data_IF_917400052357
#
_entry.id   IF_917400052357
#
_cell.length_a   1.000
_cell.length_b   1.000
_cell.length_c   1.000
_cell.angle_alpha   90.00
_cell.angle_beta   90.00
_cell.angle_gamma   90.00
#
_symmetry.space_group_name_H-M   'P 1'
#
loop_
_entity.id
_entity.type
_entity.pdbx_description
1 polymer ?
#
# COMPACT_ATOMS: atom_id res chain seq x y z
N UNK A 1 -2.61 10.15 19.84
CA UNK A 1 -1.54 10.88 20.10
C UNK A 1 -1.34 11.99 19.58
N UNK A 2 -0.61 13.41 20.85
CA UNK A 2 -0.29 14.33 20.98
C UNK A 2 0.75 14.52 21.17
N UNK A 3 1.72 14.35 20.45
CA UNK A 3 3.10 14.30 21.02
C UNK A 3 3.63 15.75 20.43
N UNK A 4 4.64 16.31 20.95
CA UNK A 4 5.11 17.69 19.73
C UNK A 4 6.31 17.23 18.62
N UNK A 5 6.19 17.54 17.93
CA UNK A 5 6.58 17.08 16.40
C UNK A 5 8.32 16.76 16.77
N UNK A 6 8.48 15.44 16.47
CA UNK A 6 10.22 15.86 16.56
C UNK A 6 10.75 15.83 14.90
N UNK A 7 11.68 16.75 14.96
CA UNK A 7 11.89 16.59 13.45
C UNK A 7 12.84 15.82 13.20
N UNK A 8 13.00 15.09 12.15
CA UNK A 8 13.65 14.17 11.41
C UNK A 8 14.55 14.60 10.20
N UNK A 9 14.41 16.10 10.46
CA UNK A 9 14.97 16.84 9.04
C UNK A 9 16.61 16.60 8.96
N UNK A 10 16.62 16.06 7.25
CA UNK A 10 17.87 15.87 6.57
C UNK A 10 18.49 14.58 6.83
N UNK A 11 17.63 13.40 7.15
CA UNK A 11 18.10 12.67 7.38
C UNK A 11 17.50 11.65 5.66
N UNK A 12 18.85 11.46 5.33
CA UNK A 12 18.84 10.34 4.21
C UNK A 12 18.31 8.77 4.40
N UNK A 13 17.20 8.73 4.33
CA UNK A 13 16.59 7.02 5.08
C UNK A 13 16.31 6.13 4.28
N UNK A 14 16.78 5.91 2.79
CA UNK A 14 16.35 5.32 2.01
C UNK A 14 18.06 4.13 2.25
N UNK A 15 17.69 3.03 2.36
CA UNK A 15 19.08 1.95 2.16
C UNK A 15 18.67 1.53 0.65
N UNK A 16 17.59 0.56 0.34
CA UNK A 16 17.38 0.42 -0.67
C UNK A 16 18.00 0.54 -1.86
N UNK A 17 18.55 0.22 -3.23
CA UNK A 17 19.65 -0.05 -4.15
C UNK A 17 18.88 -0.99 -5.01
N UNK A 18 17.62 -1.28 -5.27
CA UNK A 18 17.13 -1.70 -6.34
C UNK A 18 16.77 -0.87 -7.52
N UNK A 19 16.45 -0.82 -8.79
CA UNK A 19 16.36 -0.36 -9.56
C UNK A 19 14.70 -0.33 -10.17
N UNK A 20 14.09 0.87 -10.09
CA UNK A 20 12.32 0.82 -10.72
C UNK A 20 12.74 0.28 -11.98
N UNK A 21 11.60 -0.57 -12.31
CA UNK A 21 11.39 -0.25 -14.26
C UNK A 21 10.86 1.36 -14.35
N UNK A 22 11.24 1.59 -15.99
CA UNK A 22 10.53 2.92 -16.40
C UNK A 22 9.79 3.22 -15.91
N UNK A 23 8.40 2.57 -15.82
CA UNK A 23 6.69 2.74 -16.05
C UNK A 23 6.81 2.85 -14.15
N UNK A 24 7.73 1.92 -13.12
CA UNK A 24 7.67 2.37 -11.55
C UNK A 24 8.19 3.75 -11.46
N UNK A 25 9.46 3.90 -12.01
CA UNK A 25 10.03 5.36 -11.74
C UNK A 25 9.42 6.32 -12.15
N UNK A 26 8.41 6.24 -13.16
CA UNK A 26 7.37 7.27 -13.36
C UNK A 26 6.21 7.98 -12.55
N UNK A 27 5.84 6.41 -12.07
CA UNK A 27 5.14 6.89 -10.55
C UNK A 27 5.45 7.41 -9.45
N UNK A 28 6.65 6.94 -8.89
CA UNK A 28 7.82 6.92 -7.81
C UNK A 28 8.10 8.73 -7.83
N UNK A 29 8.14 8.81 -9.32
CA UNK A 29 8.67 10.67 -10.03
C UNK A 29 7.04 11.45 -9.60
N UNK A 30 5.87 10.68 -10.04
CA UNK A 30 4.60 11.67 -9.42
C UNK A 30 4.08 11.47 -8.17
N UNK A 31 4.24 10.68 -7.21
CA UNK A 31 4.06 10.15 -5.86
C UNK A 31 4.94 11.40 -5.08
N UNK A 32 6.36 11.64 -5.67
CA UNK A 32 7.25 12.73 -5.01
C UNK A 32 6.84 13.77 -4.94
N UNK A 33 6.20 14.18 -6.21
CA UNK A 33 5.79 15.62 -6.28
C UNK A 33 4.40 15.50 -6.02
N UNK A 34 3.76 14.39 -5.63
CA UNK A 34 2.45 14.70 -4.73
C UNK A 34 2.72 15.04 -3.13
N UNK A 35 4.05 14.42 -2.89
CA UNK A 35 4.16 15.13 -1.28
C UNK A 35 4.52 16.44 -1.30
N UNK A 36 5.28 16.87 -2.73
CA UNK A 36 5.82 18.28 -2.25
C UNK A 36 4.26 19.28 -2.67
N UNK A 37 3.72 18.66 -3.23
CA UNK A 37 2.17 19.71 -3.58
C UNK A 37 1.02 19.51 -2.54
N UNK A 38 1.25 18.47 -1.40
CA UNK A 38 0.10 18.15 -0.60
C UNK A 38 -0.87 17.80 -1.18
N UNK A 39 -1.17 16.71 -2.43
CA UNK A 39 -2.05 16.21 -3.15
C UNK A 39 -2.64 14.86 -2.41
N UNK A 40 -3.40 14.75 -3.06
CA UNK A 40 -4.25 13.25 -3.00
C UNK A 40 -4.05 12.50 -3.88
N UNK A 41 -3.48 11.29 -3.82
CA UNK A 41 -3.48 10.05 -5.16
C UNK A 41 -4.06 8.78 -5.10
N UNK A 42 -5.01 8.51 -5.39
CA UNK A 42 -4.86 6.60 -6.34
C UNK A 42 -4.00 5.61 -6.92
N UNK A 43 -3.14 5.12 -6.57
CA UNK A 43 -2.35 4.48 -7.72
C UNK A 43 -3.11 3.15 -7.55
N UNK A 44 -3.45 3.01 -9.14
CA UNK A 44 -4.10 1.96 -9.30
C UNK A 44 -2.98 0.85 -10.30
N UNK A 45 -2.74 -0.19 -9.65
CA UNK A 45 -1.74 -0.57 -10.04
C UNK A 45 -1.93 -2.18 -9.76
N UNK A 46 -2.00 -3.42 -10.73
CA UNK A 46 -2.03 -4.78 -10.81
C UNK A 46 -1.57 -5.77 -9.67
N UNK A 47 -1.91 -6.42 -9.41
CA UNK A 47 -1.06 -6.95 -8.23
C UNK A 47 0.35 -7.49 -8.99
N UNK A 48 1.13 -7.69 -8.14
CA UNK A 48 2.93 -8.23 -8.99
C UNK A 48 3.22 -6.89 -9.57
N UNK A 49 3.13 -5.30 -9.16
CA UNK A 49 3.84 -4.31 -9.96
C UNK A 49 4.84 -3.66 -9.21
N UNK A 50 5.03 -4.42 -8.11
CA UNK A 50 5.91 -3.54 -7.11
C UNK A 50 5.28 -2.72 -6.36
N UNK A 51 4.49 -2.21 -5.93
CA UNK A 51 3.73 -1.09 -5.22
C UNK A 51 4.60 -0.41 -4.24
N UNK A 52 5.24 -1.38 -3.76
CA UNK A 52 6.38 -1.10 -2.34
C UNK A 52 7.03 -0.23 -2.34
N UNK A 53 7.88 -1.02 -3.54
CA UNK A 53 9.17 -0.11 -3.90
C UNK A 53 9.00 1.12 -4.86
N UNK A 54 7.75 1.67 -5.77
CA UNK A 54 7.06 2.60 -5.81
C UNK A 54 7.23 4.20 -5.16
N UNK A 55 6.59 3.76 -3.72
CA UNK A 55 6.19 4.57 -2.57
C UNK A 55 7.81 5.28 -2.35
N UNK A 56 8.84 4.44 -2.02
CA UNK A 56 9.99 4.31 -1.35
C UNK A 56 10.57 5.87 -1.48
N UNK A 57 10.90 6.48 -2.59
CA UNK A 57 11.20 7.69 -2.41
C UNK A 57 10.13 8.86 -1.83
N UNK A 58 9.18 8.55 -2.04
CA UNK A 58 7.44 9.61 -1.31
C UNK A 58 8.09 9.74 0.23
N UNK A 59 8.33 8.30 0.70
CA UNK A 59 8.84 8.16 1.75
C UNK A 59 10.34 8.87 3.05
N UNK A 60 11.07 8.78 1.93
CA UNK A 60 12.45 9.23 1.98
C UNK A 60 12.63 10.41 1.77
N UNK A 61 11.61 10.98 0.43
CA UNK A 61 11.41 12.32 0.49
C UNK A 61 10.69 13.18 1.69
N UNK A 62 9.91 12.34 2.72
CA UNK A 62 8.38 13.23 3.02
C UNK A 62 9.35 12.81 4.66
N UNK A 63 10.29 12.24 4.86
CA UNK A 63 11.30 11.95 6.19
C UNK A 63 12.52 13.37 6.41
N UNK A 64 13.23 13.35 4.70
CA UNK A 64 14.21 13.95 4.84
C UNK A 64 13.45 15.58 4.92
N UNK A 65 12.29 15.88 4.57
CA UNK A 65 11.78 16.99 4.90
C UNK A 65 11.34 16.93 6.07
N UNK A 66 11.18 16.46 7.03
CA UNK A 66 11.14 16.57 8.69
C UNK A 66 9.76 15.95 8.84
N UNK A 67 9.06 15.07 7.78
CA UNK A 67 7.68 14.67 8.09
C UNK A 67 7.83 12.88 8.61
N UNK A 68 6.39 13.24 9.39
CA UNK A 68 5.96 11.72 9.74
C UNK A 68 5.04 11.23 8.86
N UNK A 69 5.84 9.85 8.29
CA UNK A 69 4.71 8.76 7.64
C UNK A 69 4.46 7.63 8.25
N UNK A 70 3.16 7.43 7.63
CA UNK A 70 2.73 5.94 8.17
C UNK A 70 1.98 5.59 6.77
N UNK A 71 1.98 4.03 7.21
CA UNK A 71 1.43 3.21 5.82
C UNK A 71 0.96 2.13 6.09
N UNK A 72 -0.53 2.35 5.80
CA UNK A 72 -1.57 1.14 7.13
C UNK A 72 -2.03 0.79 6.09
N UNK A 73 -2.21 -0.61 6.12
CA UNK A 73 -2.67 -2.12 5.36
C UNK A 73 -4.26 -2.24 6.27
N UNK A 74 -4.91 -2.93 5.56
CA UNK A 74 -6.42 -3.75 6.00
C UNK A 74 -5.92 -5.16 7.19
N UNK A 75 -4.59 -5.69 6.93
CA UNK A 75 -4.34 -7.30 6.99
C UNK A 75 -3.07 -6.56 7.93
N UNK A 76 -3.11 -7.88 9.16
CA UNK A 76 -1.94 -7.43 9.97
C UNK A 76 -0.53 -8.29 9.61
N UNK A 77 -1.27 -9.64 8.97
CA UNK A 77 0.13 -10.13 8.48
C UNK A 77 1.11 -9.31 6.87
N UNK A 78 0.29 -8.22 6.27
CA UNK A 78 0.86 -7.55 5.60
C UNK A 78 1.34 -6.30 5.91
N UNK A 79 0.69 -6.14 7.19
CA UNK A 79 1.75 -5.25 8.35
C UNK A 79 3.12 -5.78 8.63
N UNK A 80 3.31 -6.57 8.99
CA UNK A 80 4.05 -7.34 10.01
C UNK A 80 5.28 -7.65 8.13
N UNK A 81 5.23 -8.08 7.10
CA UNK A 81 5.79 -8.37 5.99
C UNK A 81 6.03 -7.03 5.48
N UNK A 82 5.47 -5.87 5.28
CA UNK A 82 5.99 -4.52 5.32
C UNK A 82 7.03 -3.94 6.27
N UNK A 83 6.71 -4.49 7.42
CA UNK A 83 7.63 -3.91 8.68
C UNK A 83 8.67 -4.50 7.79
N UNK A 84 8.89 -5.74 8.30
CA UNK A 84 10.21 -6.81 8.19
C UNK A 84 11.20 -6.30 6.55
N UNK A 85 10.36 -5.90 5.63
CA UNK A 85 11.14 -4.99 4.55
C UNK A 85 11.48 -4.28 4.43
N UNK A 86 10.62 -2.83 4.98
CA UNK A 86 11.11 -1.66 5.08
C UNK A 86 12.16 -1.19 6.47
N UNK A 87 12.24 -2.00 7.09
CA UNK A 87 12.94 -2.37 8.09
C UNK A 87 14.71 -2.81 7.57
N UNK A 88 14.39 -2.94 6.23
CA UNK A 88 15.73 -3.61 5.52
C UNK A 88 16.23 -2.53 4.85
N UNK A 89 15.10 -1.83 4.38
CA UNK A 89 15.31 -1.01 2.77
C UNK A 89 15.45 0.69 4.11
N UNK A 90 15.21 0.51 4.85
CA UNK A 90 15.12 2.31 5.47
C UNK A 90 16.22 2.00 6.85
N UNK A 91 17.05 2.98 6.74
CA UNK A 91 17.63 3.36 8.30
C UNK A 91 17.35 3.78 9.22
N UNK A 92 15.96 4.69 9.32
CA UNK A 92 15.13 4.81 10.45
C UNK A 92 14.41 3.91 11.42
N UNK A 93 14.12 4.11 12.67
CA UNK A 93 13.44 3.27 13.20
C UNK A 93 11.99 3.11 13.06
N UNK A 94 11.37 1.95 12.92
CA UNK A 94 10.08 2.02 12.46
C UNK A 94 9.11 1.57 13.37
N UNK A 95 8.12 1.92 13.51
CA UNK A 95 6.88 1.28 14.68
C UNK A 95 5.73 0.77 14.13
N UNK A 96 5.78 -0.73 14.35
CA UNK A 96 5.13 -1.74 14.04
C UNK A 96 3.42 -1.03 14.88
N UNK A 97 2.60 -1.18 14.27
CA UNK A 97 1.06 -1.10 15.22
C UNK A 97 -0.28 -2.12 14.53
N UNK A 98 -0.58 -2.59 15.46
CA UNK A 98 -1.61 -4.08 15.44
C UNK A 98 -2.05 -4.25 16.59
N UNK A 99 -3.13 -4.85 16.46
CA UNK A 99 -3.64 -5.49 17.63
C UNK A 99 -3.14 -5.69 18.99
N UNK A 100 -2.26 -6.71 18.48
CA UNK A 100 -0.94 -7.57 19.46
C UNK A 100 0.32 -6.56 19.64
N UNK A 101 0.42 -5.53 19.23
CA UNK A 101 1.87 -4.81 18.84
C UNK A 101 1.95 -4.64 20.30
N UNK A 102 3.40 -4.30 20.57
CA UNK A 102 4.35 -3.57 22.00
C UNK A 102 3.31 -1.65 21.52
N UNK A 103 3.70 -1.15 22.83
CA UNK A 103 3.18 0.30 22.88
C UNK A 103 4.06 1.25 21.75
N UNK A 104 3.11 2.35 21.11
CA UNK A 104 3.78 2.99 20.30
C UNK A 104 4.41 3.77 21.01
N UNK A 105 5.89 3.60 20.02
CA UNK A 105 7.16 4.66 20.34
C UNK A 105 6.85 5.33 19.00
N UNK A 106 7.21 7.21 19.35
CA UNK A 106 7.62 7.96 17.96
C UNK A 106 8.69 7.73 17.28
N UNK A 107 8.17 7.59 16.14
CA UNK A 107 9.05 7.59 14.21
C UNK A 107 9.01 7.95 13.70
N UNK A 108 9.68 8.67 12.24
CA UNK A 108 8.94 8.85 11.32
C UNK A 108 8.56 8.35 10.88
N UNK A 109 8.76 6.64 10.78
CA UNK A 109 8.20 5.76 9.78
C UNK A 109 6.95 5.03 10.89
N UNK A 110 5.73 5.03 10.37
CA UNK A 110 5.20 4.24 11.56
C UNK A 110 4.03 3.02 10.35
N UNK A 111 4.12 1.43 10.23
CA UNK A 111 3.44 0.66 9.71
C UNK A 111 2.30 0.43 10.76
N UNK A 112 1.12 0.18 10.04
CA UNK A 112 0.26 -0.18 10.90
C UNK A 112 -1.04 -0.87 10.43
N UNK A 113 -1.73 -1.39 11.36
CA UNK A 113 -3.49 -1.93 10.23
C UNK A 113 -4.17 -0.64 10.55
N UNK A 114 -4.98 -0.34 9.29
CA UNK A 114 -6.30 0.74 9.16
C UNK A 114 -7.12 0.63 10.18
N UNK A 115 -7.05 0.05 11.54
CA UNK A 115 -7.71 -0.26 12.46
C UNK A 115 -7.15 1.60 13.45
N UNK A 116 -5.91 1.40 13.67
CA UNK A 116 -4.81 1.81 14.56
C UNK A 116 -4.99 3.23 14.07
N UNK A 117 -5.24 3.47 12.99
CA UNK A 117 -5.21 5.04 12.21
C UNK A 117 -6.09 5.97 13.20
N UNK A 118 -7.32 5.04 13.99
CA UNK A 118 -7.82 5.91 15.21
C UNK A 118 -7.51 6.29 16.47
N UNK A 119 -6.59 6.06 16.49
CA UNK A 119 -5.62 6.53 17.44
C UNK A 119 -4.74 7.08 17.13
N UNK A 120 -4.64 8.39 16.23
CA UNK A 120 -4.06 9.68 15.34
C UNK A 120 -5.18 10.22 15.31
N UNK A 121 -4.49 11.65 15.29
CA UNK A 121 -5.12 12.97 15.55
C UNK A 121 -3.82 13.75 14.37
N UNK A 122 -4.27 14.59 13.12
CA UNK A 122 -2.91 15.53 12.87
C UNK A 122 -1.64 14.51 13.22
N UNK A 123 -1.31 13.46 12.95
CA UNK A 123 0.15 12.49 13.16
C UNK A 123 0.88 12.63 11.99
N UNK A 124 0.37 12.73 11.34
CA UNK A 124 1.10 12.00 9.23
C UNK A 124 1.31 13.13 8.49
N UNK A 125 2.40 13.45 8.02
CA UNK A 125 3.14 14.30 6.61
C UNK A 125 2.61 13.93 5.74
N UNK A 126 2.74 12.57 5.21
CA UNK A 126 2.03 11.49 4.36
C UNK A 126 1.38 10.22 5.11
N UNK A 127 0.33 9.57 4.64
CA UNK A 127 -0.63 8.93 4.84
C UNK A 127 -0.41 7.89 3.55
N UNK A 128 -0.32 6.65 3.63
CA UNK A 128 -0.22 5.74 3.01
C UNK A 128 -1.24 4.23 3.45
N UNK A 129 -2.44 4.64 2.35
CA UNK A 129 -3.07 3.23 2.63
C UNK A 129 -3.21 2.23 1.31
N UNK A 130 -2.48 1.44 1.76
CA UNK A 130 -2.17 0.24 0.98
C UNK A 130 -3.63 -1.37 1.26
N UNK A 131 -3.99 -1.78 -0.14
CA UNK A 131 -5.15 -3.09 -0.03
C UNK A 131 -6.28 -2.24 0.53
N UNK A 132 -6.37 -0.54 -0.24
CA UNK A 132 -7.77 0.03 -0.13
C UNK A 132 -9.05 -0.88 -0.59
N UNK A 133 -9.00 -1.68 -1.22
CA UNK A 133 -9.94 -2.61 -1.59
C UNK A 133 -10.15 -3.86 -1.14
N UNK A 134 -9.51 -3.94 0.18
CA UNK A 134 -9.81 -5.35 0.99
C UNK A 134 -10.24 -4.67 1.99
N UNK A 135 -11.17 -5.74 2.42
CA UNK A 135 -12.21 -5.84 3.98
C UNK A 135 -11.08 -6.09 5.10
N UNK A 136 -10.96 -4.47 6.35
CA UNK A 136 -12.31 -4.04 6.53
C UNK A 136 -12.12 -2.79 5.90
N UNK A 137 -10.91 -2.41 5.25
CA UNK A 137 -11.01 -0.72 4.42
C UNK A 137 -12.35 -0.43 3.71
N UNK A 138 -12.55 -1.56 2.73
CA UNK A 138 -13.22 -0.76 1.66
C UNK A 138 -14.70 -1.14 2.06
N UNK A 139 -15.39 0.24 1.51
CA UNK A 139 -16.63 0.54 1.46
C UNK A 139 -16.40 0.54 3.50
N UNK A 140 -15.98 0.83 4.24
CA UNK A 140 -16.05 1.44 5.71
C UNK A 140 -15.52 2.88 6.14
N UNK A 141 -16.94 3.59 6.16
CA UNK A 141 -16.82 4.99 6.58
C UNK A 141 -16.03 5.55 7.56
N UNK A 142 -16.29 4.67 8.75
CA UNK A 142 -15.27 4.65 9.63
C UNK A 142 -13.48 4.69 9.87
N UNK A 143 -12.73 4.01 8.79
CA UNK A 143 -11.76 4.00 8.67
C UNK A 143 -11.50 4.81 7.46
N UNK A 144 -12.24 5.48 6.40
CA UNK A 144 -12.10 6.62 5.88
C UNK A 144 -11.94 7.60 6.89
N UNK A 145 -12.84 7.98 7.41
CA UNK A 145 -12.77 9.17 8.69
C UNK A 145 -11.28 8.94 9.27
N UNK A 146 -11.06 7.82 9.85
CA UNK A 146 -10.01 7.42 10.71
C UNK A 146 -8.52 8.33 9.17
N UNK A 147 -8.49 7.68 8.28
CA UNK A 147 -7.61 8.32 7.35
C UNK A 147 -7.21 9.80 7.33
N UNK A 148 -8.59 9.87 7.22
CA UNK A 148 -8.56 11.54 7.13
C UNK A 148 -8.42 12.29 8.17
N UNK A 149 -8.52 11.55 9.13
CA UNK A 149 -8.69 12.48 10.87
C UNK A 149 -6.58 11.95 10.87
N UNK A 150 -6.27 10.96 10.85
CA UNK A 150 -4.82 10.54 10.93
C UNK A 150 -4.01 11.81 10.40
N UNK A 151 -3.85 11.86 9.26
CA UNK A 151 -3.11 13.01 8.43
C UNK A 151 -3.58 14.36 9.07
N UNK A 152 -1.88 15.11 8.93
CA UNK A 152 -2.28 16.71 8.72
C UNK A 152 -2.72 17.69 7.91
N UNK A 153 -3.45 18.80 8.11
CA UNK A 153 -4.30 19.75 6.84
C UNK A 153 -3.62 19.63 5.88
N UNK A 154 -1.89 19.35 5.63
CA UNK A 154 -1.65 19.60 4.48
C UNK A 154 -0.87 18.71 4.44
N UNK A 155 -1.19 17.83 4.54
CA UNK A 155 -0.77 16.34 4.36
C UNK A 155 -1.19 15.61 3.22
N UNK A 156 -0.05 14.59 2.38
CA UNK A 156 -0.43 13.60 1.37
C UNK A 156 -1.13 12.42 1.53
N UNK A 157 -1.76 12.00 1.03
CA UNK A 157 -3.16 10.59 1.06
C UNK A 157 -2.65 9.93 -0.58
N UNK A 158 -2.32 9.00 -0.39
CA UNK A 158 -1.86 7.71 -1.16
C UNK A 158 -2.90 6.73 -0.84
N UNK A 159 -3.67 6.57 -1.74
CA UNK A 159 -4.30 4.85 -1.97
C UNK A 159 -3.42 4.28 -2.75
N UNK A 160 -2.87 3.03 -2.09
CA UNK A 160 -2.95 1.86 -3.19
C UNK A 160 -3.81 0.73 -3.50
N UNK A 161 -4.19 0.26 -4.76
CA UNK A 161 -4.91 -0.54 -4.90
C UNK A 161 -4.57 -1.36 -5.82
N UNK A 162 -5.42 -2.58 -6.13
CA UNK A 162 -5.52 -3.51 -7.42
C UNK A 162 -6.25 -3.52 -8.19
N UNK A 163 -7.65 -2.66 -7.61
CA UNK A 163 -9.02 -3.46 -7.76
C UNK A 163 -9.58 -1.66 -7.17
N UNK A 164 -10.60 -1.09 -8.20
CA UNK A 164 -11.16 0.22 -7.80
C UNK A 164 -12.63 -0.05 -6.98
N UNK A 165 -12.87 0.94 -6.14
CA UNK A 165 -14.20 0.86 -5.80
C UNK A 165 -15.25 1.76 -6.20
N UNK A 166 -16.28 1.83 -5.88
CA UNK A 166 -17.07 2.38 -5.93
C UNK A 166 -16.92 3.77 -5.59
N UNK A 167 -16.49 4.01 -4.16
CA UNK A 167 -16.18 5.34 -3.15
C UNK A 167 -14.94 5.86 -3.90
N UNK A 168 -13.95 5.32 -4.38
CA UNK A 168 -12.62 6.21 -5.27
C UNK A 168 -13.15 6.60 -6.63
N UNK A 169 -13.71 5.49 -6.96
CA UNK A 169 -14.16 6.21 -8.50
C UNK A 169 -14.98 7.67 -8.44
N UNK A 170 -15.69 7.57 -7.25
CA UNK A 170 -16.40 8.88 -6.99
C UNK A 170 -15.36 10.32 -6.48
N UNK A 171 -14.84 9.68 -5.85
CA UNK A 171 -13.73 10.76 -5.38
C UNK A 171 -12.98 11.44 -6.69
N UNK A 172 -12.64 10.42 -7.54
CA UNK A 172 -12.19 10.89 -9.14
C UNK A 172 -12.55 11.38 -9.69
N UNK A 173 -13.85 10.89 -9.93
CA UNK A 173 -14.64 11.94 -11.07
C UNK A 173 -15.07 13.32 -9.75
N UNK A 174 -14.67 13.79 -9.23
CA UNK A 174 -15.22 14.74 -8.58
C UNK A 174 -14.07 15.34 -8.55
N UNK A 175 -12.66 14.94 -9.09
CA UNK A 175 -11.61 15.74 -9.37
C UNK A 175 -10.45 15.88 -7.80
N UNK A 176 -11.33 15.56 -6.72
CA UNK A 176 -10.41 15.27 -4.93
C UNK A 176 -9.92 14.01 -5.19
N UNK A 177 -9.46 13.46 -6.23
CA UNK A 177 -8.52 12.04 -5.86
C UNK A 177 -8.07 12.39 -7.78
N UNK A 178 -6.32 12.33 -7.75
CA UNK A 178 -6.28 12.09 -8.98
C UNK A 178 -5.79 10.55 -8.73
N UNK A 179 -6.16 9.60 -10.20
CA UNK A 179 -5.74 8.28 -10.22
C UNK A 179 -4.51 8.25 -11.75
N UNK A 180 -3.06 7.62 -11.04
CA UNK A 180 -2.06 6.73 -11.67
C UNK A 180 -2.28 5.37 -11.81
N UNK A 181 -2.26 4.79 -13.20
CA UNK A 181 -2.35 3.92 -13.21
C UNK A 181 -1.28 3.17 -13.52
N UNK A 182 -1.07 1.25 -13.52
CA UNK A 182 0.13 0.35 -13.84
C UNK A 182 -0.24 -0.77 -13.43
N UNK A 183 -0.94 -0.66 -15.80
CA UNK A 183 -1.57 -2.05 -15.83
C UNK A 183 -0.68 -3.12 -16.24
N UNK A 184 0.49 -3.01 -15.78
CA UNK A 184 2.05 -4.25 -16.15
C UNK A 184 2.63 -4.53 -14.72
N UNK A 185 2.85 -5.58 -14.40
CA UNK A 185 3.79 -6.37 -13.93
C UNK A 185 5.06 -5.59 -14.19
N UNK A 186 6.25 -5.95 -12.74
CA UNK A 186 7.13 -5.65 -12.73
C UNK A 186 8.26 -6.38 -13.90
N UNK A 187 7.69 -7.81 -14.27
CA UNK A 187 8.48 -8.39 -14.96
C UNK A 187 8.17 -8.45 -15.97
N UNK A 188 7.12 -8.43 -16.79
CA UNK A 188 6.05 -7.77 -17.80
C UNK A 188 5.43 -8.75 -18.36
N UNK A 189 5.41 -10.08 -18.10
CA UNK A 189 4.24 -11.30 -17.98
C UNK A 189 3.42 -10.97 -17.85
N UNK A 190 2.04 -11.32 -18.76
CA UNK A 190 0.75 -10.99 -18.85
C UNK A 190 -0.13 -11.76 -17.14
N UNK A 191 -0.85 -11.12 -17.00
CA UNK A 191 -1.92 -11.48 -15.99
C UNK A 191 -1.85 -13.10 -16.51
N UNK A 192 -2.27 -14.27 -15.73
CA UNK A 192 -3.02 -15.33 -15.85
C UNK A 192 -4.44 -15.42 -16.22
N UNK A 193 -4.88 -15.23 -17.44
CA UNK A 193 -6.19 -15.29 -17.80
C UNK A 193 -6.92 -16.91 -17.43
N UNK A 194 -7.72 -16.67 -16.28
CA UNK A 194 -8.40 -18.22 -16.33
C UNK A 194 -9.26 -18.73 -17.87
N UNK A 195 -9.08 -19.70 -17.54
CA UNK A 195 -10.19 -20.23 -19.30
C UNK A 195 -11.34 -20.48 -18.39
N UNK A 196 -12.48 -19.98 -18.78
CA UNK A 196 -14.00 -20.97 -17.99
C UNK A 196 -13.77 -21.94 -18.76
N UNK A 197 -14.82 -23.24 -18.39
CA UNK A 197 -14.80 -24.92 -18.88
C UNK A 197 -16.32 -24.83 -18.26
N UNK A 198 -17.25 -24.76 -19.12
CA UNK A 198 -18.18 -25.08 -19.01
C UNK A 198 -18.68 -26.30 -19.30
N UNK A 199 -19.07 -27.49 -18.52
CA UNK A 199 -19.34 -28.94 -18.50
C UNK A 199 -20.03 -29.73 -17.14
N UNK A 200 -20.44 -30.86 -17.17
CA UNK A 200 -20.71 -31.44 -16.28
C UNK A 200 -19.34 -31.57 -15.40
N UNK A 201 -19.16 -31.23 -13.91
CA UNK A 201 -18.67 -30.82 -13.40
C UNK A 201 -17.37 -32.12 -12.85
N UNK A 202 -18.07 -33.07 -12.14
CA UNK A 202 -17.64 -33.79 -11.46
C UNK A 202 -16.13 -34.67 -12.71
N UNK A 203 -16.26 -35.00 -13.71
CA UNK A 203 -15.97 -36.21 -14.72
C UNK A 203 -14.35 -35.32 -15.10
N UNK A 204 -14.90 -33.93 -15.20
CA UNK A 204 -14.06 -32.97 -16.08
C UNK A 204 -12.46 -32.37 -14.66
N UNK A 205 -13.35 -31.94 -13.74
CA UNK A 205 -12.55 -31.30 -12.42
C UNK A 205 -11.60 -32.73 -12.34
N UNK A 206 -12.24 -33.72 -12.04
CA UNK A 206 -10.87 -35.28 -11.84
C UNK A 206 -10.36 -35.58 -12.71
N UNK A 207 -10.36 -35.10 -13.93
CA UNK A 207 -9.77 -35.48 -14.95
C UNK A 207 -8.13 -34.24 -15.01
N UNK A 208 -8.99 -32.67 -15.09
CA UNK A 208 -7.54 -31.63 -14.32
C UNK A 208 -6.67 -31.84 -13.15
N UNK A 209 -7.50 -32.48 -12.12
CA UNK A 209 -6.81 -32.98 -10.40
C UNK A 209 -5.87 -33.86 -11.07
N UNK A 210 -6.10 -35.46 -11.96
CA UNK A 210 -5.28 -36.36 -12.49
C UNK A 210 -4.13 -35.29 -13.34
N UNK A 211 -4.53 -34.84 -14.22
CA UNK A 211 -3.03 -34.30 -15.01
C UNK A 211 -2.35 -33.41 -14.68
N UNK A 212 -2.84 -32.75 -13.89
CA UNK A 212 -1.95 -31.66 -12.82
C UNK A 212 -1.22 -32.39 -11.34
N UNK A 213 -1.65 -33.53 -11.11
CA UNK A 213 -0.48 -34.20 -10.67
C UNK A 213 0.42 -34.93 -11.08
N UNK A 214 -0.04 -35.52 -12.34
CA UNK A 214 0.96 -36.34 -13.39
C UNK A 214 1.98 -35.15 -13.64
N UNK A 215 2.10 -34.09 -13.78
CA UNK A 215 2.77 -32.83 -14.37
C UNK A 215 3.91 -32.21 -13.09
N UNK A 216 3.22 -32.58 -12.05
CA UNK A 216 4.48 -32.31 -10.68
C UNK A 216 4.55 -30.96 -10.12
N UNK A 217 2.86 -30.40 -10.65
CA UNK A 217 2.83 -28.86 -10.32
C UNK A 217 1.77 -29.23 -8.63
N UNK A 218 1.38 -28.23 -8.39
CA UNK A 218 0.45 -28.16 -6.99
C UNK A 218 -0.60 -27.65 -7.46
N UNK A 219 -1.74 -28.11 -6.98
CA UNK A 219 -2.80 -28.08 -7.31
C UNK A 219 -3.83 -27.25 -5.75
N UNK A 220 -4.24 -25.90 -6.49
CA UNK A 220 -5.19 -25.67 -5.08
C UNK A 220 -6.85 -25.96 -5.84
N UNK A 221 -7.43 -26.44 -4.62
CA UNK A 221 -9.23 -26.25 -4.79
C UNK A 221 -9.55 -25.66 -4.03
N UNK A 222 -10.86 -24.68 -4.25
CA UNK A 222 -11.82 -24.12 -3.33
C UNK A 222 -13.13 -24.42 -3.57
#
# INVERSE_FOLDING_TARGET
YHLPQQSFKGIDALLWTGTLTPYQADISKQLVQAVDQKKQILVHAVTGAGKTEMIYAAISSSIASGGAVCIATPRTDVARELYTRLSNDFSVPISLLHADSPPYFRTPLVISTTHQLLRFREAFDLLIIDEVDAFPFADNPALYYAAEHAQKTAATLVYLTATSTDTLDKLVSSDLLKRITLSRRFHGHPLVVPKPIFSQPEKIIYRHIQKQRNSGFPLLLF
#
